data_IF_887194046359
#
_entry.id   IF_887194046359
#
_cell.length_a   1.000
_cell.length_b   1.000
_cell.length_c   1.000
_cell.angle_alpha   90.00
_cell.angle_beta   90.00
_cell.angle_gamma   90.00
#
_symmetry.space_group_name_H-M   'P 1'
#
loop_
_entity.id
_entity.type
_entity.pdbx_description
1 polymer ?
#
# COMPACT_ATOMS: atom_id res chain seq x y z
N UNK A 1 1.32 8.97 -21.61
CA UNK A 1 0.67 8.60 -20.41
C UNK A 1 0.82 7.10 -19.82
N UNK A 2 1.13 7.23 -18.18
CA UNK A 2 1.60 5.77 -17.81
C UNK A 2 1.15 5.02 -17.57
N UNK A 3 0.85 3.79 -17.80
CA UNK A 3 0.22 2.57 -17.32
C UNK A 3 0.03 2.25 -16.06
N UNK A 4 -0.84 2.44 -15.29
CA UNK A 4 -1.15 2.20 -13.88
C UNK A 4 -1.64 0.67 -13.70
N UNK A 5 -1.36 0.22 -12.83
CA UNK A 5 -1.90 -1.47 -11.91
C UNK A 5 -3.09 -1.11 -11.74
N UNK A 6 -3.25 0.10 -10.98
CA UNK A 6 -5.03 0.77 -10.53
C UNK A 6 -6.06 0.70 -11.22
N UNK A 7 -5.16 1.74 -12.54
CA UNK A 7 -6.65 1.39 -14.14
C UNK A 7 -7.45 0.45 -14.28
N UNK A 8 -6.46 -1.24 -14.57
CA UNK A 8 -6.90 -2.28 -14.37
C UNK A 8 -7.95 -2.53 -13.17
N UNK A 9 -7.65 -2.33 -11.56
CA UNK A 9 -8.51 -2.42 -10.55
C UNK A 9 -9.18 -1.66 -10.94
N UNK A 10 -9.27 -0.36 -11.15
CA UNK A 10 -10.69 0.22 -11.25
C UNK A 10 -11.55 -0.34 -12.35
N UNK A 11 -11.47 -0.54 -13.39
CA UNK A 11 -12.23 -1.16 -14.29
C UNK A 11 -12.82 -2.89 -13.86
N UNK A 12 -11.94 -3.34 -13.29
CA UNK A 12 -12.57 -4.98 -12.73
C UNK A 12 -13.25 -4.70 -11.24
N UNK A 13 -13.17 -3.66 -10.47
CA UNK A 13 -13.38 -3.24 -9.22
C UNK A 13 -15.27 -2.46 -9.55
N UNK A 14 -15.37 -1.57 -10.73
CA UNK A 14 -16.66 -1.39 -10.69
C UNK A 14 -17.87 -2.00 -12.28
N UNK A 15 -16.95 -2.91 -12.81
CA UNK A 15 -17.54 -4.12 -13.08
C UNK A 15 -18.80 -4.82 -12.31
N UNK A 16 -18.05 -5.04 -11.05
CA UNK A 16 -18.56 -6.09 -10.04
C UNK A 16 -19.05 -5.95 -8.80
N UNK A 17 -18.57 -4.95 -8.43
CA UNK A 17 -19.08 -3.74 -7.12
C UNK A 17 -19.78 -2.88 -7.17
N UNK A 18 -20.84 -2.49 -6.41
CA UNK A 18 -21.60 -1.18 -6.47
C UNK A 18 -21.23 0.15 -5.17
N UNK A 19 -20.04 -0.66 -4.41
CA UNK A 19 -19.49 0.09 -3.08
C UNK A 19 -19.07 1.01 -3.53
N UNK A 20 -18.51 2.31 -2.66
CA UNK A 20 -17.79 3.66 -3.20
C UNK A 20 -16.49 3.13 -2.90
N UNK A 21 -15.49 3.47 -3.42
CA UNK A 21 -13.81 2.86 -3.49
C UNK A 21 -12.88 4.33 -2.68
N UNK A 22 -12.18 4.61 -1.84
CA UNK A 22 -11.83 5.10 -1.21
C UNK A 22 -10.18 5.05 -1.90
N UNK A 23 -9.31 5.65 -2.40
CA UNK A 23 -8.55 5.29 -2.50
C UNK A 23 -7.13 6.39 -2.08
N UNK A 24 -6.46 5.69 -1.11
CA UNK A 24 -5.28 6.51 -0.40
C UNK A 24 -3.90 6.34 -0.65
N UNK A 25 -3.33 6.40 0.32
CA UNK A 25 -1.70 6.57 -0.40
C UNK A 25 -0.51 7.96 -0.54
N UNK A 26 0.17 8.20 -0.54
CA UNK A 26 1.24 9.06 -0.18
C UNK A 26 0.50 10.24 -1.65
N UNK A 27 1.19 11.56 -1.13
CA UNK A 27 0.74 12.27 -1.89
C UNK A 27 1.88 12.34 -3.32
N UNK A 28 1.47 12.91 -4.70
CA UNK A 28 1.75 12.54 -5.78
C UNK A 28 1.53 11.55 -6.50
N UNK A 29 1.27 10.44 -5.90
CA UNK A 29 1.30 9.01 -6.33
C UNK A 29 0.16 9.14 -7.47
N UNK A 30 -0.28 9.80 -7.76
CA UNK A 30 -0.97 10.08 -9.28
C UNK A 30 -2.55 9.41 -8.75
N UNK A 31 -2.84 9.46 -7.85
CA UNK A 31 -4.58 9.19 -7.58
C UNK A 31 -5.59 10.04 -8.03
N UNK A 32 -6.01 11.36 -7.67
CA UNK A 32 -6.48 12.04 -8.77
C UNK A 32 -6.42 11.94 -10.51
N UNK A 33 -5.41 11.77 -10.89
CA UNK A 33 -5.04 11.54 -12.35
C UNK A 33 -5.84 10.30 -12.65
N UNK A 34 -5.45 8.64 -12.11
CA UNK A 34 -6.30 7.86 -12.50
C UNK A 34 -7.14 7.55 -12.27
N UNK A 35 -8.25 8.51 -11.74
CA UNK A 35 -9.43 8.33 -11.07
C UNK A 35 -10.40 9.13 -12.24
N UNK A 36 -9.68 10.45 -12.78
CA UNK A 36 -9.96 11.03 -13.20
C UNK A 36 -10.31 10.72 -15.58
N UNK A 37 -8.93 9.95 -15.43
CA UNK A 37 -8.55 9.03 -16.50
C UNK A 37 -9.64 8.21 -16.67
N UNK A 38 -9.91 7.55 -15.27
CA UNK A 38 -10.82 6.28 -15.60
C UNK A 38 -12.13 7.00 -15.28
N UNK A 39 -12.75 8.05 -14.59
CA UNK A 39 -14.16 8.35 -14.47
C UNK A 39 -14.36 8.99 -16.26
N UNK A 40 -13.20 9.82 -17.25
CA UNK A 40 -13.23 9.99 -18.45
C UNK A 40 -13.42 9.34 -19.47
N UNK A 41 -13.20 8.20 -19.62
CA UNK A 41 -13.10 7.10 -20.33
C UNK A 41 -13.87 6.20 -20.60
N UNK A 42 -14.46 5.60 -19.06
CA UNK A 42 -15.29 4.63 -18.38
C UNK A 42 -16.59 5.39 -18.47
N UNK A 43 -17.10 6.35 -18.09
CA UNK A 43 -18.58 7.32 -17.62
C UNK A 43 -18.80 8.11 -18.31
N UNK A 44 -19.86 8.70 -18.68
CA UNK A 44 -20.23 9.76 -19.86
C UNK A 44 -20.56 11.03 -19.14
N UNK A 45 -20.51 11.03 -17.79
CA UNK A 45 -20.20 12.11 -17.14
C UNK A 45 -19.66 11.83 -15.73
N UNK A 46 -18.13 12.89 -15.35
CA UNK A 46 -17.51 12.60 -14.33
C UNK A 46 -17.85 13.94 -13.30
N UNK A 47 -17.91 13.57 -12.31
CA UNK A 47 -18.62 15.01 -11.33
C UNK A 47 -17.18 14.89 -10.33
N UNK A 48 -16.95 15.48 -10.12
CA UNK A 48 -15.54 16.24 -9.18
C UNK A 48 -16.03 17.05 -8.22
N UNK A 49 -15.80 17.11 -6.71
CA UNK A 49 -15.82 17.94 -6.23
C UNK A 49 -14.41 17.80 -5.19
N UNK A 50 -13.60 18.52 -5.20
CA UNK A 50 -12.22 19.20 -4.91
C UNK A 50 -12.29 19.98 -3.26
N UNK A 51 -12.17 19.53 -2.27
CA UNK A 51 -12.78 20.07 -0.91
C UNK A 51 -11.80 21.50 -0.62
N UNK A 52 -10.36 21.20 -1.19
CA UNK A 52 -9.72 22.39 -1.14
C UNK A 52 -10.00 23.21 -2.29
N UNK A 53 -10.17 22.86 -3.94
CA UNK A 53 -10.80 24.09 -4.16
C UNK A 53 -11.93 24.23 -4.00
N UNK A 54 -12.98 23.53 -3.86
CA UNK A 54 -14.58 23.75 -3.59
C UNK A 54 -14.86 23.80 -2.65
N UNK A 55 -14.42 24.77 -1.30
CA UNK A 55 -14.56 24.93 0.24
C UNK A 55 -16.19 25.09 0.70
N UNK A 56 -16.84 25.73 -0.46
CA UNK A 56 -18.68 25.80 0.28
C UNK A 56 -19.25 24.31 -0.69
N UNK A 57 -18.52 23.11 -1.15
CA UNK A 57 -18.95 22.45 -1.06
C UNK A 57 -19.40 21.23 0.20
N UNK A 58 -18.31 21.73 1.23
CA UNK A 58 -18.09 21.62 2.82
C UNK A 58 -19.36 21.63 3.36
N UNK A 59 -20.28 22.98 3.47
CA UNK A 59 -21.41 23.59 4.02
C UNK A 59 -22.61 22.63 3.38
N UNK A 60 -22.17 22.75 1.76
CA UNK A 60 -23.52 21.84 1.40
C UNK A 60 -23.84 19.89 1.88
N UNK A 61 -22.23 19.49 2.15
CA UNK A 61 -22.70 18.05 2.57
C UNK A 61 -23.11 18.41 4.08
N UNK A 62 -22.29 19.41 4.80
CA UNK A 62 -22.81 19.35 6.25
C UNK A 62 -24.37 19.64 6.63
N UNK A 63 -24.83 20.65 5.41
CA UNK A 63 -26.32 21.07 5.90
C UNK A 63 -27.49 20.11 4.67
N UNK A 64 -26.88 18.94 4.21
CA UNK A 64 -27.71 18.03 3.33
C UNK A 64 -28.94 17.62 4.45
N UNK A 65 -29.96 17.45 3.90
CA UNK A 65 -31.15 16.56 4.96
C UNK A 65 -30.92 15.35 4.55
N UNK A 66 -30.51 14.92 3.47
CA UNK A 66 -30.62 13.48 2.89
C UNK A 66 -30.00 13.52 1.39
N UNK A 67 -29.73 12.21 0.97
CA UNK A 67 -29.13 11.70 -0.30
C UNK A 67 -29.64 12.70 -1.36
N UNK A 68 -30.55 12.68 -1.58
CA UNK A 68 -31.44 13.39 -2.56
C UNK A 68 -31.29 14.68 -2.67
N UNK A 69 -31.19 15.41 -1.61
CA UNK A 69 -30.87 17.01 -1.23
C UNK A 69 -29.48 17.22 -1.67
N UNK A 70 -28.30 15.81 -1.63
CA UNK A 70 -26.84 16.42 -0.95
C UNK A 70 -26.92 16.75 -2.90
N UNK A 71 -27.27 15.39 -3.33
CA UNK A 71 -26.82 15.45 -5.02
C UNK A 71 -27.18 16.56 -5.79
N UNK A 72 -28.41 16.91 -5.50
CA UNK A 72 -29.29 18.27 -5.73
C UNK A 72 -28.06 19.18 -5.99
N UNK A 73 -27.72 19.52 -4.49
CA UNK A 73 -26.82 20.63 -4.43
C UNK A 73 -25.81 20.52 -4.93
N UNK A 74 -25.01 19.71 -4.75
CA UNK A 74 -23.64 19.46 -5.64
C UNK A 74 -23.63 18.93 -7.01
N UNK A 75 -24.97 19.00 -7.65
CA UNK A 75 -25.26 19.09 -8.76
C UNK A 75 -25.68 20.38 -9.33
N UNK A 76 -26.42 21.38 -8.76
CA UNK A 76 -25.84 22.93 -8.80
C UNK A 76 -24.67 23.31 -9.07
N UNK A 77 -23.64 22.74 -7.71
CA UNK A 77 -22.38 23.37 -7.63
C UNK A 77 -21.52 23.21 -9.08
N UNK A 78 -21.42 21.82 -9.14
CA UNK A 78 -20.31 21.15 -10.31
C UNK A 78 -20.84 22.06 -12.20
N UNK A 79 -21.77 22.47 -12.03
CA UNK A 79 -22.90 22.60 -13.25
C UNK A 79 -22.15 21.33 -14.59
N UNK A 80 -22.23 20.03 -13.62
CA UNK A 80 -22.26 19.06 -14.31
C UNK A 80 -22.98 18.29 -14.50
N UNK A 81 -23.75 17.71 -15.45
CA UNK A 81 -25.09 16.80 -15.25
C UNK A 81 -24.54 15.39 -14.39
N UNK A 82 -25.60 14.76 -13.47
CA UNK A 82 -25.87 13.84 -13.34
C UNK A 82 -26.63 13.25 -14.00
N UNK A 83 -26.09 12.08 -14.59
CA UNK A 83 -27.23 10.92 -15.46
C UNK A 83 -27.09 9.73 -14.63
N UNK A 84 -27.99 9.28 -14.31
CA UNK A 84 -28.44 7.79 -13.66
C UNK A 84 -27.60 6.63 -14.23
N UNK A 85 -27.16 6.08 -13.48
CA UNK A 85 -26.62 4.90 -13.46
C UNK A 85 -25.17 5.19 -15.03
N UNK A 86 -25.01 6.74 -15.35
CA UNK A 86 -23.70 6.95 -16.41
C UNK A 86 -23.21 7.36 -15.69
N UNK A 87 -22.62 8.66 -14.35
CA UNK A 87 -21.85 9.23 -13.55
C UNK A 87 -21.03 8.98 -12.68
N UNK A 88 -19.95 9.30 -12.77
CA UNK A 88 -19.18 8.60 -11.78
C UNK A 88 -18.53 9.82 -10.58
N UNK A 89 -19.12 10.62 -9.53
CA UNK A 89 -19.00 10.88 -8.93
C UNK A 89 -17.60 11.28 -7.55
N UNK A 90 -16.85 11.98 -8.17
CA UNK A 90 -15.45 11.91 -7.59
C UNK A 90 -15.45 12.91 -6.41
N UNK A 91 -14.85 12.88 -5.05
CA UNK A 91 -14.73 13.38 -4.51
C UNK A 91 -13.16 13.22 -3.82
N UNK A 92 -12.50 14.26 -4.08
CA UNK A 92 -11.36 14.58 -4.01
C UNK A 92 -10.69 15.47 -2.61
N UNK A 93 -9.65 15.13 -2.20
CA UNK A 93 -9.12 15.62 -1.00
C UNK A 93 -10.00 15.38 0.28
N UNK A 94 -10.41 14.25 0.60
CA UNK A 94 -11.86 13.62 1.61
C UNK A 94 -11.41 13.95 2.89
N UNK A 95 -9.98 13.94 3.43
CA UNK A 95 -9.40 14.62 4.84
C UNK A 95 -9.79 16.47 5.27
N UNK A 96 -10.36 16.93 3.99
CA UNK A 96 -11.08 18.29 4.31
C UNK A 96 -12.30 18.12 4.58
N UNK A 97 -13.11 17.30 4.19
CA UNK A 97 -14.51 17.08 4.75
C UNK A 97 -14.61 15.72 5.10
N UNK A 98 -14.68 15.34 6.41
CA UNK A 98 -14.76 14.03 6.92
C UNK A 98 -16.16 13.11 7.05
N UNK A 99 -16.93 14.22 6.97
CA UNK A 99 -18.22 13.92 7.08
C UNK A 99 -18.72 13.40 5.57
N UNK A 100 -18.33 13.53 4.43
CA UNK A 100 -18.39 12.69 3.49
C UNK A 100 -18.39 11.05 3.36
N UNK A 101 -17.20 11.08 4.47
CA UNK A 101 -16.95 9.70 4.46
C UNK A 101 -17.78 9.07 4.98
N UNK A 102 -18.66 9.34 6.28
CA UNK A 102 -19.82 9.09 7.01
C UNK A 102 -20.84 9.01 6.06
N UNK A 103 -21.04 10.14 5.27
CA UNK A 103 -22.11 10.16 4.41
C UNK A 103 -22.73 9.46 3.20
N UNK A 104 -21.17 8.95 2.77
CA UNK A 104 -21.05 7.97 1.21
C UNK A 104 -22.09 6.84 1.96
N UNK A 105 -22.29 6.17 2.83
CA UNK A 105 -23.50 5.19 3.28
C UNK A 105 -24.59 5.53 2.56
N UNK A 106 -25.22 6.65 2.59
CA UNK A 106 -26.67 6.98 2.42
C UNK A 106 -27.16 7.11 0.53
N UNK A 107 -25.53 7.37 0.49
CA UNK A 107 -25.13 7.87 -1.06
C UNK A 107 -25.45 6.34 -1.86
N UNK A 108 -24.45 5.73 -1.47
CA UNK A 108 -24.46 4.41 -1.81
C UNK A 108 -26.08 3.49 -1.94
N UNK A 109 -26.36 3.64 -1.05
CA UNK A 109 -27.91 3.61 -0.67
C UNK A 109 -28.77 3.71 -1.60
N UNK A 110 -28.88 5.03 -2.35
CA UNK A 110 -30.00 5.84 -2.92
C UNK A 110 -29.55 4.96 -4.59
N UNK A 111 -28.36 4.57 -4.76
CA UNK A 111 -28.10 3.64 -5.89
C UNK A 111 -27.85 4.63 -7.40
N UNK A 112 -28.44 5.57 -7.35
CA UNK A 112 -27.95 6.19 -8.74
C UNK A 112 -26.91 6.69 -9.16
N UNK A 113 -25.75 6.18 -8.68
CA UNK A 113 -24.34 6.74 -9.10
C UNK A 113 -23.74 6.10 -8.52
N UNK A 114 -21.76 6.07 -9.64
CA UNK A 114 -20.97 5.29 -8.96
C UNK A 114 -19.77 6.62 -7.82
N UNK A 115 -19.36 6.48 -6.96
CA UNK A 115 -19.32 6.93 -5.89
C UNK A 115 -17.60 6.50 -6.18
N UNK A 116 -16.20 7.52 -6.19
CA UNK A 116 -14.92 7.44 -5.31
C UNK A 116 -14.51 8.65 -5.36
N UNK A 117 -14.03 8.00 -4.23
CA UNK A 117 -13.24 9.19 -2.95
C UNK A 117 -11.63 9.34 -3.26
N UNK A 118 -10.72 10.00 -3.50
CA UNK A 118 -9.41 10.17 -2.99
C UNK A 118 -9.18 11.15 -1.64
N UNK A 119 -7.70 10.67 -0.86
CA UNK A 119 -6.85 11.78 -0.30
C UNK A 119 -5.76 11.39 0.14
N UNK A 120 -4.94 12.07 0.46
CA UNK A 120 -4.21 12.26 0.87
C UNK A 120 -3.66 12.04 2.41
N UNK A 121 -2.61 11.74 3.21
CA UNK A 121 -2.92 11.74 5.03
C UNK A 121 -4.00 11.03 5.51
N UNK A 122 -4.55 10.32 5.12
CA UNK A 122 -6.28 9.63 5.16
C UNK A 122 -5.92 8.95 6.72
N UNK A 123 -5.04 7.73 6.34
CA UNK A 123 -4.78 7.08 7.49
C UNK A 123 -4.67 7.97 9.17
N UNK A 124 -4.24 9.78 9.15
CA UNK A 124 -4.15 10.10 10.47
C UNK A 124 -5.13 10.64 10.54
N UNK A 125 -5.71 11.29 9.48
CA UNK A 125 -6.81 12.03 10.38
C UNK A 125 -8.60 11.48 9.94
N UNK A 126 -8.48 10.14 9.56
CA UNK A 126 -9.66 9.51 9.61
C UNK A 126 -9.50 8.92 11.03
N UNK A 127 -8.78 8.69 11.94
CA UNK A 127 -8.89 8.06 13.05
C UNK A 127 -9.83 8.62 14.51
N UNK A 128 -10.24 9.97 13.57
CA UNK A 128 -11.32 10.47 14.75
C UNK A 128 -12.97 10.56 13.87
N UNK A 129 -13.12 9.60 12.49
CA UNK A 129 -14.49 9.30 12.09
C UNK A 129 -15.60 8.26 13.24
N UNK A 130 -16.39 9.38 13.34
CA UNK A 130 -17.42 8.89 14.29
C UNK A 130 -18.09 7.06 14.01
N UNK A 131 -18.07 7.03 12.86
CA UNK A 131 -18.30 5.57 12.11
C UNK A 131 -18.04 5.41 10.65
N UNK A 132 -17.02 4.30 10.75
CA UNK A 132 -16.49 3.41 9.42
C UNK A 132 -17.71 2.84 8.60
N UNK A 133 -17.88 3.16 7.10
CA UNK A 133 -19.24 3.04 6.63
C UNK A 133 -18.56 0.99 6.11
N UNK A 134 -18.84 0.58 7.22
CA UNK A 134 -18.63 -0.72 7.01
C UNK A 134 -19.75 -1.42 5.76
N UNK A 135 -18.98 -2.09 5.10
CA UNK A 135 -19.65 -2.94 4.11
C UNK A 135 -20.56 -1.83 2.32
N UNK A 136 -20.03 -0.81 2.75
CA UNK A 136 -21.02 0.26 1.60
C UNK A 136 -19.23 1.00 1.34
N UNK A 137 -17.97 1.05 1.46
CA UNK A 137 -17.00 1.40 0.61
C UNK A 137 -16.13 0.51 1.11
N UNK A 138 -14.56 0.22 0.31
CA UNK A 138 -13.69 -0.58 0.36
C UNK A 138 -12.56 0.70 -0.34
N UNK A 139 -11.60 -0.20 0.54
CA UNK A 139 -10.10 1.30 0.57
C UNK A 139 -9.05 0.49 -0.13
N UNK A 140 -8.55 1.05 -1.07
CA UNK A 140 -7.10 1.01 -1.65
C UNK A 140 -6.37 1.44 -2.04
N UNK A 141 -5.11 1.08 -1.43
CA UNK A 141 -3.69 1.87 -0.99
C UNK A 141 -3.38 2.02 -2.73
N UNK A 142 -2.73 3.41 -3.08
CA UNK A 142 -2.16 3.79 -4.42
C UNK A 142 -0.84 3.67 -4.16
N UNK A 143 0.49 3.09 -4.71
CA UNK A 143 1.58 3.90 -4.20
C UNK A 143 2.49 4.17 -5.19
N UNK A 144 3.87 4.33 -5.03
CA UNK A 144 4.62 4.99 -6.67
C UNK A 144 4.32 3.68 -7.58
N UNK A 145 5.19 4.06 -8.84
CA UNK A 145 5.29 2.96 -10.07
C UNK A 145 6.15 1.65 -9.47
N UNK A 146 5.34 0.79 -9.29
CA UNK A 146 6.88 -0.81 -8.51
C UNK A 146 7.89 -0.68 -9.87
N UNK A 147 8.31 -1.49 -9.84
CA UNK A 147 9.49 -2.42 -10.49
C UNK A 147 9.04 -2.29 -12.65
N UNK A 148 7.97 -3.15 -11.64
CA UNK A 148 7.37 -3.72 -13.20
C UNK A 148 6.39 -2.53 -13.84
N UNK A 149 5.98 -1.51 -13.40
CA UNK A 149 5.40 -0.19 -13.82
C UNK A 149 5.91 0.80 -14.55
N UNK A 150 7.41 0.43 -13.98
CA UNK A 150 8.78 1.81 -14.56
C UNK A 150 9.11 0.96 -15.45
N UNK A 151 9.19 -0.54 -15.48
CA UNK A 151 9.55 -1.00 -16.92
C UNK A 151 9.20 -0.84 -18.01
N UNK A 152 7.74 -1.55 -17.51
CA UNK A 152 6.44 -0.56 -18.26
C UNK A 152 6.80 0.28 -19.25
N UNK A 153 7.09 1.55 -18.33
CA UNK A 153 6.54 2.79 -18.55
C UNK A 153 8.53 3.03 -19.79
N UNK A 154 9.20 2.32 -19.74
CA UNK A 154 10.76 2.32 -20.60
C UNK A 154 10.40 1.69 -21.57
N UNK A 155 9.58 0.74 -21.96
CA UNK A 155 8.86 0.42 -23.37
C UNK A 155 9.36 -0.69 -23.09
N UNK A 156 10.01 -1.73 -21.87
CA UNK A 156 9.63 -3.08 -22.01
C UNK A 156 8.71 -3.64 -21.86
N UNK A 157 8.69 -4.41 -23.37
CA UNK A 157 7.90 -5.54 -23.80
C UNK A 157 6.97 -6.37 -23.00
N UNK A 158 5.28 -6.87 -22.89
CA UNK A 158 5.00 -7.41 -22.11
C UNK A 158 5.86 -8.95 -22.25
N UNK A 159 6.05 -9.41 -23.47
CA UNK A 159 6.58 -10.78 -23.43
C UNK A 159 7.48 -10.83 -23.17
N UNK A 160 8.95 -9.66 -22.95
CA UNK A 160 10.11 -10.00 -22.32
C UNK A 160 9.43 -9.97 -20.70
N UNK A 161 8.52 -9.72 -20.13
CA UNK A 161 7.95 -9.38 -19.06
C UNK A 161 7.37 -11.38 -17.85
N UNK A 162 6.80 -11.54 -18.96
CA UNK A 162 6.41 -12.80 -19.38
C UNK A 162 7.25 -14.17 -19.43
N UNK A 163 8.46 -13.87 -20.01
CA UNK A 163 9.42 -14.69 -19.98
C UNK A 163 10.00 -14.89 -18.98
N UNK A 164 10.73 -13.73 -17.89
CA UNK A 164 11.35 -13.33 -16.76
C UNK A 164 10.25 -13.71 -15.57
N UNK A 165 9.06 -13.17 -15.80
CA UNK A 165 7.82 -13.96 -14.87
C UNK A 165 7.78 -16.10 -15.27
N UNK A 166 8.19 -16.41 -15.87
CA UNK A 166 8.30 -18.02 -16.73
C UNK A 166 9.55 -18.19 -15.43
N UNK A 167 10.51 -17.60 -16.11
CA UNK A 167 11.62 -18.16 -15.38
C UNK A 167 11.56 -18.09 -13.72
N UNK A 168 11.12 -17.14 -13.43
CA UNK A 168 10.90 -16.96 -12.08
C UNK A 168 9.85 -18.38 -11.54
N UNK A 169 9.10 -18.74 -12.03
CA UNK A 169 8.02 -19.83 -11.71
C UNK A 169 8.65 -20.89 -12.02
N UNK A 170 9.37 -21.56 -12.77
CA UNK A 170 10.34 -22.43 -13.44
C UNK A 170 11.54 -22.41 -12.64
N UNK A 171 11.87 -21.54 -11.87
CA UNK A 171 13.48 -21.17 -10.85
C UNK A 171 14.37 -21.46 -11.91
N UNK A 172 14.56 -21.33 -12.83
CA UNK A 172 15.36 -21.29 -13.79
C UNK A 172 16.22 -19.21 -14.47
N UNK A 173 17.09 -19.90 -14.80
CA UNK A 173 17.90 -19.03 -15.46
C UNK A 173 17.31 -17.63 -16.60
N UNK A 174 17.48 -16.69 -16.54
CA UNK A 174 16.94 -16.01 -17.42
C UNK A 174 18.11 -15.67 -18.66
N UNK A 175 17.61 -15.64 -20.37
CA UNK A 175 19.02 -15.43 -20.87
C UNK A 175 19.94 -13.98 -20.47
N UNK A 176 21.15 -14.37 -20.67
CA UNK A 176 22.25 -13.84 -20.09
C UNK A 176 21.70 -11.94 -20.76
N UNK A 177 21.85 -11.82 -21.92
CA UNK A 177 21.64 -10.42 -22.30
C UNK A 177 20.34 -9.97 -22.07
N UNK A 178 19.11 -10.60 -21.41
CA UNK A 178 18.17 -10.06 -20.99
C UNK A 178 18.37 -9.37 -19.83
N UNK A 179 18.91 -10.40 -18.90
CA UNK A 179 19.20 -10.64 -17.49
C UNK A 179 19.96 -8.92 -17.01
N UNK A 180 21.20 -8.77 -18.28
CA UNK A 180 22.11 -7.66 -18.06
C UNK A 180 21.26 -6.40 -18.25
N UNK A 181 19.83 -6.22 -19.77
CA UNK A 181 19.59 -5.28 -19.66
C UNK A 181 18.53 -4.65 -18.51
N UNK A 182 17.86 -6.17 -18.02
CA UNK A 182 17.01 -5.55 -17.18
C UNK A 182 18.04 -4.97 -15.87
N UNK A 183 18.72 -5.63 -15.35
CA UNK A 183 19.26 -4.99 -14.40
C UNK A 183 19.93 -3.64 -14.57
N UNK A 184 20.20 -2.90 -15.82
CA UNK A 184 20.93 -2.03 -16.31
C UNK A 184 19.62 -1.12 -15.89
N UNK A 185 18.37 -1.36 -16.34
CA UNK A 185 16.77 -0.98 -15.94
C UNK A 185 16.87 -0.11 -14.27
N UNK A 186 16.78 -1.71 -13.56
CA UNK A 186 16.80 -1.75 -12.61
C UNK A 186 17.74 -0.81 -11.88
N UNK A 187 18.98 -0.59 -12.09
CA UNK A 187 20.28 0.51 -11.69
C UNK A 187 19.46 2.36 -11.95
N UNK A 188 18.64 2.28 -13.20
CA UNK A 188 18.28 3.23 -12.99
C UNK A 188 16.78 3.68 -12.50
N UNK A 189 15.76 2.64 -12.51
CA UNK A 189 14.58 2.54 -11.46
C UNK A 189 15.27 3.00 -9.65
N UNK A 190 16.44 2.62 -9.65
CA UNK A 190 17.13 3.16 -8.05
C UNK A 190 17.14 4.57 -8.04
N UNK A 191 17.72 4.93 -9.29
CA UNK A 191 17.84 6.70 -9.32
C UNK A 191 16.67 7.09 -9.56
N UNK A 192 16.13 7.10 -10.23
CA UNK A 192 14.62 7.80 -10.65
C UNK A 192 13.43 7.73 -9.80
N UNK A 193 13.32 6.34 -9.18
CA UNK A 193 12.38 5.85 -8.31
C UNK A 193 10.65 5.33 -9.28
N UNK A 194 9.81 5.67 -8.43
CA UNK A 194 8.51 5.68 -9.27
C UNK A 194 7.51 6.33 -8.85
N UNK A 195 8.05 7.60 -8.64
CA UNK A 195 6.88 8.93 -8.25
C UNK A 195 6.37 9.24 -9.78
N UNK A 196 5.12 9.39 -10.03
CA UNK A 196 4.86 9.30 -11.80
C UNK A 196 5.51 10.48 -12.12
N UNK A 197 5.72 11.93 -11.43
CA UNK A 197 6.06 13.28 -12.32
C UNK A 197 7.56 12.90 -12.42
N UNK A 198 8.32 11.92 -11.53
CA UNK A 198 9.33 11.79 -11.49
C UNK A 198 9.79 11.21 -12.81
N UNK A 199 8.57 9.85 -12.67
CA UNK A 199 8.90 9.23 -14.48
C UNK A 199 8.67 10.01 -15.79
N UNK A 200 7.80 9.97 -15.24
CA UNK A 200 7.34 11.29 -16.61
C UNK A 200 8.27 12.15 -17.30
N UNK A 201 8.91 13.00 -15.72
CA UNK A 201 10.15 13.86 -16.42
C UNK A 201 11.51 13.27 -16.73
N UNK A 202 12.02 12.13 -16.47
CA UNK A 202 12.59 10.97 -16.58
C UNK A 202 12.61 10.78 -18.33
N UNK A 203 11.51 10.35 -18.66
CA UNK A 203 10.87 9.99 -20.59
C UNK A 203 10.43 11.17 -21.38
N UNK A 204 10.26 12.12 -20.67
CA UNK A 204 10.45 13.59 -21.27
C UNK A 204 11.63 14.06 -21.76
N UNK A 205 12.93 14.56 -20.93
CA UNK A 205 14.35 14.02 -20.67
C UNK A 205 15.70 13.97 -21.44
N UNK A 206 15.13 12.66 -20.45
CA UNK A 206 16.03 11.66 -20.42
C UNK A 206 17.56 12.77 -19.08
N UNK A 207 17.11 13.55 -18.79
CA UNK A 207 17.96 14.32 -17.77
C UNK A 207 17.95 14.14 -16.50
N UNK A 208 19.24 13.69 -15.80
CA UNK A 208 18.90 12.98 -14.42
C UNK A 208 19.40 14.22 -13.82
N UNK A 209 19.66 15.39 -14.15
CA UNK A 209 19.50 16.80 -12.96
C UNK A 209 18.05 17.03 -13.18
N UNK A 210 17.04 17.20 -14.16
CA UNK A 210 15.90 17.04 -14.06
C UNK A 210 15.31 16.74 -13.48
N UNK A 211 15.52 15.06 -12.84
CA UNK A 211 14.76 13.61 -12.10
C UNK A 211 15.09 14.57 -10.47
N UNK A 212 16.48 14.61 -10.39
CA UNK A 212 16.43 15.12 -9.07
C UNK A 212 15.73 16.72 -8.01
N UNK A 213 15.78 17.74 -9.65
CA UNK A 213 15.27 18.71 -8.89
C UNK A 213 13.91 18.15 -9.05
N UNK A 214 12.91 17.57 -9.36
CA UNK A 214 11.47 16.97 -9.61
C UNK A 214 11.98 16.38 -8.13
N UNK A 215 12.51 15.39 -7.85
CA UNK A 215 12.73 14.69 -6.35
C UNK A 215 12.77 15.48 -5.20
N UNK A 216 13.57 16.80 -5.44
CA UNK A 216 14.22 17.18 -4.17
C UNK A 216 12.59 18.24 -4.24
N UNK A 217 11.26 18.62 -5.09
CA UNK A 217 10.57 19.01 -5.13
C UNK A 217 9.39 18.07 -4.16
N UNK A 218 9.37 17.07 -4.34
CA UNK A 218 8.40 16.27 -3.62
C UNK A 218 8.92 16.55 -2.36
N UNK A 219 9.91 16.17 -1.84
CA UNK A 219 10.41 16.31 -0.77
C UNK A 219 9.97 17.44 0.33
N UNK A 220 10.48 18.42 -0.41
CA UNK A 220 10.15 19.91 0.12
C UNK A 220 8.92 19.67 0.57
N UNK A 221 7.87 19.33 -0.81
CA UNK A 221 6.79 19.57 -0.27
C UNK A 221 5.77 18.50 0.84
N UNK A 222 6.15 17.21 1.08
CA UNK A 222 6.59 16.42 1.96
C UNK A 222 6.80 16.77 3.55
N UNK A 223 7.67 17.99 3.51
CA UNK A 223 8.22 18.53 4.65
C UNK A 223 7.70 19.77 5.00
N UNK A 224 6.75 20.55 4.20
CA UNK A 224 5.88 21.35 4.41
C UNK A 224 4.49 20.96 4.89
N UNK A 225 3.92 19.38 4.56
CA UNK A 225 3.10 18.76 4.85
C UNK A 225 3.18 18.22 6.46
N UNK A 226 4.32 17.46 6.55
CA UNK A 226 4.73 17.78 7.91
C UNK A 226 4.43 18.95 9.08
N UNK A 227 5.28 20.09 8.24
CA UNK A 227 5.06 21.61 8.68
C UNK A 227 3.61 22.02 9.27
N UNK A 228 2.44 21.83 8.55
CA UNK A 228 1.14 21.71 8.93
C UNK A 228 0.42 21.26 9.78
N UNK A 229 0.80 19.98 9.70
CA UNK A 229 -0.06 18.95 10.68
C UNK A 229 -0.05 19.13 12.21
N UNK A 230 1.28 19.27 12.49
CA UNK A 230 1.58 19.11 14.32
C UNK A 230 2.32 20.34 14.55
N UNK A 231 1.83 21.70 15.07
CA UNK A 231 2.87 22.06 15.74
C UNK A 231 3.88 22.08 16.93
N UNK A 232 3.17 21.38 17.70
CA UNK A 232 3.99 20.63 19.07
C UNK A 232 5.16 19.30 18.58
N UNK A 233 4.63 18.74 17.82
CA UNK A 233 5.79 17.56 17.33
C UNK A 233 6.50 17.99 15.99
N UNK A 234 6.30 18.53 14.87
CA UNK A 234 6.33 19.22 13.90
C UNK A 234 7.99 19.11 13.67
N UNK A 235 9.43 19.47 14.89
CA UNK A 235 10.11 19.27 15.19
C UNK A 235 10.64 17.97 14.70
N UNK A 236 10.05 16.96 15.83
CA UNK A 236 10.72 15.67 15.50
C UNK A 236 10.35 14.84 14.20
N UNK A 237 9.10 14.95 13.31
CA UNK A 237 9.03 14.36 12.29
C UNK A 237 9.31 14.80 11.51
N UNK A 238 10.26 16.18 11.35
CA UNK A 238 11.01 16.55 10.22
C UNK A 238 12.08 15.73 10.51
N UNK A 239 13.10 15.54 11.53
CA UNK A 239 14.16 14.96 12.36
C UNK A 239 14.09 14.19 11.59
N UNK A 240 12.86 13.47 11.57
CA UNK A 240 13.07 11.29 12.07
C UNK A 240 12.83 11.62 10.16
N UNK A 241 12.21 12.02 9.64
CA UNK A 241 12.40 12.11 8.59
C UNK A 241 13.70 12.67 7.34
N UNK A 242 14.45 13.10 8.06
CA UNK A 242 15.76 13.78 7.41
C UNK A 242 16.75 12.64 7.91
N UNK A 243 16.57 11.82 9.20
CA UNK A 243 17.67 11.06 9.48
C UNK A 243 17.44 9.90 8.65
N UNK A 244 16.47 9.49 8.18
CA UNK A 244 16.44 8.46 7.91
C UNK A 244 17.22 7.81 6.62
N UNK A 245 18.09 8.54 5.86
CA UNK A 245 19.49 7.95 4.65
C UNK A 245 20.33 7.51 5.65
N UNK A 246 20.71 8.29 6.77
CA UNK A 246 22.07 8.30 7.61
C UNK A 246 21.90 7.35 8.17
N UNK A 247 20.28 6.59 9.19
CA UNK A 247 20.14 5.13 9.59
C UNK A 247 20.29 4.36 9.53
N UNK A 248 19.66 4.10 7.72
CA UNK A 248 19.95 3.06 7.11
C UNK A 248 21.61 2.96 6.08
N UNK A 249 22.02 3.62 6.42
CA UNK A 249 23.44 3.37 5.85
C UNK A 249 24.36 3.17 7.13
N UNK A 250 23.62 3.27 8.59
CA UNK A 250 24.53 2.96 9.52
C UNK A 250 24.67 1.04 9.80
N UNK A 251 25.44 0.70 10.45
CA UNK A 251 26.13 -0.43 10.72
C UNK A 251 25.02 -1.38 10.97
N UNK A 252 24.02 -1.18 11.57
CA UNK A 252 22.82 -1.76 12.34
C UNK A 252 21.12 -1.72 11.79
N UNK A 253 21.44 -0.18 10.48
CA UNK A 253 20.14 0.27 9.93
C UNK A 253 18.52 0.21 11.26
N UNK A 254 19.27 0.18 12.06
CA UNK A 254 18.06 0.60 12.80
C UNK A 254 17.85 2.22 13.06
N UNK A 255 16.73 2.13 13.38
CA UNK A 255 16.24 3.68 13.74
C UNK A 255 16.74 4.25 15.09
N UNK A 256 17.73 4.01 15.53
CA UNK A 256 18.40 4.81 16.88
C UNK A 256 17.93 6.09 17.29
N UNK A 257 16.94 5.72 18.50
CA UNK A 257 16.30 7.49 18.86
C UNK A 257 16.85 8.39 19.48
N UNK A 258 18.21 8.02 19.92
CA UNK A 258 19.00 8.53 20.56
C UNK A 258 20.07 9.46 19.77
N UNK A 259 19.90 9.39 18.48
CA UNK A 259 20.50 10.28 17.87
C UNK A 259 19.76 11.17 17.15
N UNK A 260 18.03 11.07 17.89
CA UNK A 260 17.34 12.17 17.91
C UNK A 260 17.28 13.11 19.47
N UNK A 261 17.57 12.32 20.13
CA UNK A 261 17.85 13.40 22.05
C UNK A 261 17.84 12.35 22.38
N UNK A 262 19.41 12.14 23.12
CA UNK A 262 19.38 11.17 24.57
C UNK A 262 18.89 11.17 25.49
N UNK A 263 17.57 11.52 25.71
CA UNK A 263 17.17 11.88 27.42
C UNK A 263 15.67 11.65 27.02
N UNK A 264 15.01 11.66 25.66
CA UNK A 264 14.02 11.10 25.52
C UNK A 264 13.36 9.46 25.34
N UNK A 265 12.38 9.32 25.62
CA UNK A 265 11.79 8.36 25.74
C UNK A 265 10.99 7.69 24.42
N UNK A 266 10.80 6.70 23.94
CA UNK A 266 10.07 5.91 22.49
C UNK A 266 8.67 6.54 22.70
N UNK A 267 8.40 6.68 23.71
CA UNK A 267 6.75 7.37 23.91
C UNK A 267 6.60 8.81 23.40
N UNK A 268 7.69 9.31 22.97
CA UNK A 268 7.14 11.00 22.87
C UNK A 268 7.60 10.98 21.22
N UNK A 269 8.06 9.64 20.54
CA UNK A 269 8.35 9.75 19.37
C UNK A 269 7.11 9.09 18.30
N UNK A 270 6.52 8.61 19.44
CA UNK A 270 5.62 7.07 18.20
C UNK A 270 4.33 7.83 17.83
N UNK A 271 3.75 9.38 18.09
CA UNK A 271 2.78 9.45 17.27
C UNK A 271 3.76 10.04 15.96
N UNK A 272 5.10 10.91 15.71
CA UNK A 272 5.83 11.13 15.26
C UNK A 272 5.80 9.61 13.80
N UNK A 273 6.43 8.78 14.48
CA UNK A 273 6.44 7.61 13.19
C UNK A 273 5.11 6.31 12.73
N UNK A 274 4.22 7.05 14.02
CA UNK A 274 2.75 6.63 13.30
C UNK A 274 2.59 7.62 12.33
N UNK A 275 2.67 8.97 12.13
CA UNK A 275 1.98 9.79 11.37
C UNK A 275 2.86 9.51 9.85
N UNK A 276 4.10 9.29 10.10
CA UNK A 276 5.18 8.81 9.02
C UNK A 276 4.45 8.26 7.90
N UNK A 277 4.36 6.73 8.63
CA UNK A 277 3.56 5.61 7.96
C UNK A 277 2.24 5.99 7.35
N UNK A 278 1.13 6.42 8.03
CA UNK A 278 0.00 6.74 7.96
C UNK A 278 -0.21 8.10 7.00
N UNK A 279 1.02 8.69 6.71
CA UNK A 279 1.19 9.91 5.55
C UNK A 279 1.77 8.67 4.31
N UNK A 280 1.95 7.62 4.87
CA UNK A 280 2.39 6.74 3.40
C UNK A 280 3.88 7.52 3.07
N UNK A 281 4.91 8.03 3.37
CA UNK A 281 5.77 8.84 3.14
C UNK A 281 7.16 7.61 4.04
N UNK A 282 6.99 6.87 4.81
CA UNK A 282 8.15 6.41 5.68
C UNK A 282 7.57 4.65 5.83
N UNK A 283 8.31 3.49 5.52
CA UNK A 283 8.03 2.75 5.84
C UNK A 283 8.68 1.14 6.99
N UNK A 284 7.97 1.67 8.24
CA UNK A 284 8.49 1.10 9.29
C UNK A 284 8.53 -0.46 8.61
N UNK A 285 9.74 -1.18 9.64
CA UNK A 285 10.17 -2.68 9.18
C UNK A 285 10.86 -3.19 10.39
N UNK A 286 9.49 -3.55 10.90
CA UNK A 286 9.70 -3.97 12.53
C UNK A 286 10.35 -5.20 12.86
N UNK A 287 10.90 -5.28 14.12
CA UNK A 287 11.83 -6.49 14.40
C UNK A 287 11.11 -7.34 15.06
N UNK A 288 10.85 -9.52 14.20
CA UNK A 288 10.57 -10.05 15.18
C UNK A 288 11.44 -10.64 15.87
N UNK A 289 11.43 -11.35 17.04
CA UNK A 289 12.01 -11.76 17.69
C UNK A 289 12.12 -13.15 18.12
N UNK A 290 11.26 -14.10 16.82
CA UNK A 290 11.39 -15.25 16.69
C UNK A 290 10.66 -15.14 15.41
N UNK A 291 12.09 -16.10 14.10
CA UNK A 291 11.04 -16.19 12.47
C UNK A 291 9.74 -17.09 12.57
N UNK A 292 8.74 -17.00 13.73
CA UNK A 292 7.78 -18.09 13.87
C UNK A 292 6.39 -17.56 12.88
N UNK A 293 5.59 -17.82 12.29
CA UNK A 293 4.07 -17.84 11.81
C UNK A 293 3.52 -17.87 13.51
N UNK A 294 2.80 -16.62 13.04
CA UNK A 294 2.34 -15.42 12.83
C UNK A 294 3.36 -14.25 13.47
N UNK A 295 4.37 -13.73 13.03
CA UNK A 295 5.05 -12.88 12.86
C UNK A 295 4.97 -11.79 13.59
N UNK A 296 3.30 -11.08 13.64
CA UNK A 296 2.76 -10.25 14.55
C UNK A 296 2.62 -10.26 15.66
N UNK A 297 2.56 -11.75 16.10
CA UNK A 297 2.72 -11.90 17.30
C UNK A 297 4.27 -11.95 18.52
N UNK A 298 5.20 -12.39 17.30
CA UNK A 298 6.95 -11.87 18.30
C UNK A 298 7.14 -10.70 17.70
N UNK A 299 6.39 -9.30 17.60
CA UNK A 299 6.85 -8.33 17.02
C UNK A 299 7.30 -7.61 18.08
N UNK A 300 8.19 -7.02 18.23
CA UNK A 300 9.24 -6.10 19.00
C UNK A 300 8.74 -4.35 18.72
N UNK A 301 8.13 -4.12 19.73
CA UNK A 301 7.46 -2.67 19.56
C UNK A 301 8.66 -1.40 19.13
N UNK A 302 9.55 -1.50 19.88
CA UNK A 302 10.78 -0.20 20.06
C UNK A 302 12.01 -0.71 18.99
N UNK A 303 11.55 -1.90 18.41
CA UNK A 303 13.11 -2.19 17.17
C UNK A 303 12.40 -2.20 15.96
N UNK A 304 12.97 -0.73 14.89
CA UNK A 304 12.62 -1.06 13.80
C UNK A 304 13.43 -0.29 12.85
N UNK A 305 13.60 -0.63 11.71
CA UNK A 305 14.05 -0.17 10.45
C UNK A 305 13.38 0.84 9.67
N UNK A 306 13.72 2.24 9.26
CA UNK A 306 12.71 3.08 8.49
C UNK A 306 13.36 3.06 7.32
N UNK A 307 12.43 2.66 6.29
CA UNK A 307 12.49 2.89 4.73
C UNK A 307 12.01 3.96 4.37
N UNK A 308 12.39 4.75 3.07
CA UNK A 308 11.46 5.72 2.03
C UNK A 308 10.21 4.81 1.64
N UNK A 309 8.98 5.55 1.08
CA UNK A 309 8.24 4.91 0.35
C UNK A 309 8.59 4.70 -0.96
N UNK A 310 9.67 5.23 -1.30
CA UNK A 310 9.77 5.42 -2.98
C UNK A 310 11.38 5.37 -3.19
N UNK A 311 12.22 4.64 -3.51
CA UNK A 311 14.10 4.69 -3.71
C UNK A 311 14.19 5.63 -4.28
N UNK A 312 13.65 6.84 -5.44
CA UNK A 312 14.58 7.64 -6.10
C UNK A 312 14.47 8.81 -5.10
N UNK A 313 13.37 9.03 -4.36
CA UNK A 313 13.05 9.98 -3.16
C UNK A 313 14.43 9.73 -2.00
N UNK A 314 14.61 8.39 -1.79
CA UNK A 314 15.90 8.29 -0.70
C UNK A 314 17.37 8.49 -1.33
N UNK A 315 17.69 7.89 -2.93
CA UNK A 315 18.99 8.38 -3.45
C UNK A 315 18.94 10.00 -3.64
N UNK A 316 17.83 10.66 -3.79
CA UNK A 316 18.20 12.28 -4.45
C UNK A 316 19.07 12.68 -2.95
N UNK A 317 18.28 12.01 -1.61
CA UNK A 317 18.53 12.63 -0.67
C UNK A 317 20.54 12.26 0.42
N UNK A 318 21.10 11.74 -0.80
CA UNK A 318 22.41 10.95 -0.44
C UNK A 318 23.29 12.42 -1.34
N UNK A 319 24.86 11.75 -1.21
CA UNK A 319 25.47 12.87 -1.71
C UNK A 319 25.35 13.31 -3.44
N UNK A 320 26.10 14.31 -3.34
CA UNK A 320 25.97 14.52 -4.96
C UNK A 320 26.65 13.23 -5.49
N UNK A 321 26.60 12.41 -7.18
CA UNK A 321 27.30 11.17 -7.64
C UNK A 321 27.18 10.38 -7.40
N UNK A 322 25.89 9.79 -6.17
CA UNK A 322 26.01 8.53 -5.39
C UNK A 322 25.02 7.74 -7.38
N UNK A 323 24.02 8.96 -7.87
CA UNK A 323 23.58 8.74 -9.11
C UNK A 323 24.52 8.06 -10.20
N UNK A 324 25.74 8.34 -10.77
CA UNK A 324 26.52 8.62 -11.24
C UNK A 324 26.80 6.97 -10.90
N UNK A 325 27.35 7.04 -9.52
CA UNK A 325 27.64 5.57 -9.25
C UNK A 325 27.05 4.38 -8.93
N UNK A 326 25.71 4.69 -9.22
CA UNK A 326 24.40 3.20 -9.04
C UNK A 326 24.36 2.93 -10.27
N UNK A 327 24.48 3.87 -11.38
CA UNK A 327 24.50 3.62 -13.07
C UNK A 327 25.73 2.88 -13.31
N UNK A 328 26.89 3.28 -12.36
CA UNK A 328 27.96 2.25 -13.26
C UNK A 328 28.31 1.18 -12.58
N UNK A 329 27.57 1.13 -12.09
CA UNK A 329 27.75 -0.10 -10.97
C UNK A 329 29.44 0.10 -9.87
N UNK A 330 29.73 1.02 -9.43
CA UNK A 330 30.73 1.71 -9.18
C UNK A 330 31.33 0.49 -7.98
N UNK A 331 33.27 -0.06 -7.80
CA UNK A 331 32.95 -0.49 -6.88
C UNK A 331 33.71 0.07 -6.12
N UNK A 332 33.36 -0.61 -4.67
CA UNK A 332 33.36 0.22 -3.13
C UNK A 332 33.20 0.74 -2.63
N UNK A 333 31.32 0.98 -3.30
CA UNK A 333 30.61 1.75 -2.31
C UNK A 333 29.58 0.58 -1.95
N UNK A 334 28.60 0.97 -0.62
CA UNK A 334 28.03 0.05 -0.36
C UNK A 334 26.64 0.59 -0.69
N UNK A 335 25.59 -0.04 -1.89
CA UNK A 335 24.62 -0.02 -2.37
C UNK A 335 23.46 -0.36 -1.42
N UNK A 336 24.00 -1.13 -0.39
CA UNK A 336 23.09 -2.18 0.59
C UNK A 336 21.63 -1.39 1.33
N UNK A 337 21.96 -0.32 1.46
CA UNK A 337 20.49 0.35 2.56
C UNK A 337 20.00 0.77 0.84
N UNK A 338 19.66 1.00 -0.27
CA UNK A 338 19.62 1.43 -1.25
C UNK A 338 18.63 0.22 -1.65
N UNK A 339 19.72 -0.71 -1.87
CA UNK A 339 18.76 -2.59 -2.68
C UNK A 339 17.67 -2.78 -1.54
N UNK A 340 18.18 -2.73 -0.50
CA UNK A 340 16.96 -3.14 0.92
C UNK A 340 15.55 -2.14 0.97
N UNK A 341 16.06 -0.80 0.26
CA UNK A 341 14.55 0.10 0.48
C UNK A 341 13.67 -0.06 -0.75
N UNK A 342 14.62 -0.49 -1.88
CA UNK A 342 13.78 -1.48 -3.07
C UNK A 342 12.92 -2.42 -2.85
N UNK A 343 13.77 -3.23 -2.07
CA UNK A 343 12.80 -4.84 -1.69
C UNK A 343 11.75 -4.57 -0.82
N UNK A 344 12.31 -3.11 0.44
CA UNK A 344 10.94 -2.77 1.39
C UNK A 344 10.06 -2.27 0.50
N UNK A 345 9.80 -1.44 -0.26
CA UNK A 345 8.77 -0.79 -1.06
C UNK A 345 7.99 -1.93 -2.06
N UNK A 346 8.53 -2.74 -2.59
CA UNK A 346 8.50 -3.43 -3.54
C UNK A 346 6.94 -4.61 -3.12
N UNK A 347 7.85 -5.14 -1.17
CA UNK A 347 7.52 -5.79 -0.69
C UNK A 347 5.99 -5.41 0.10
N UNK A 348 5.76 -4.19 0.15
CA UNK A 348 4.82 -3.33 0.83
C UNK A 348 3.71 -3.03 -0.25
N UNK A 349 4.00 -2.72 -1.43
CA UNK A 349 3.68 -2.20 -2.51
C UNK A 349 2.37 -3.59 -2.82
N UNK A 350 2.73 -5.01 -2.78
CA UNK A 350 2.36 -6.27 -2.85
C UNK A 350 1.82 -6.53 -1.52
N UNK A 351 1.36 -6.24 -0.55
CA UNK A 351 0.62 -6.19 0.74
C UNK A 351 1.19 -6.94 1.93
N UNK A 352 2.79 -7.30 2.05
CA UNK A 352 3.08 -7.93 2.68
C UNK A 352 3.45 -6.71 4.12
N UNK A 353 3.43 -7.57 4.86
CA UNK A 353 3.74 -7.03 6.37
C UNK A 353 5.19 -7.02 6.69
N UNK A 354 5.72 -5.48 6.93
CA UNK A 354 7.23 -5.70 6.78
C UNK A 354 7.93 -6.15 8.15
N UNK A 355 8.91 -7.21 8.27
CA UNK A 355 9.27 -7.56 8.99
C UNK A 355 11.19 -7.83 8.67
N UNK A 356 12.07 -7.61 9.97
CA UNK A 356 13.10 -8.17 10.06
C UNK A 356 13.54 -9.26 11.40
N UNK A 357 14.86 -10.12 10.95
CA UNK A 357 14.82 -10.68 12.15
C UNK A 357 15.89 -10.19 12.63
N UNK A 358 16.33 -10.08 13.77
CA UNK A 358 17.89 -10.03 14.49
C UNK A 358 18.03 -10.33 15.94
N UNK A 359 18.96 -11.57 16.01
CA UNK A 359 18.98 -11.92 17.31
C UNK A 359 20.98 -11.98 18.48
N UNK A 360 21.00 -11.68 19.09
CA UNK A 360 22.52 -12.13 19.35
C UNK A 360 23.28 -13.74 18.59
N UNK A 361 22.36 -14.78 18.43
CA UNK A 361 23.28 -16.23 18.84
C UNK A 361 22.93 -16.35 17.26
N UNK A 362 22.13 -16.18 16.13
CA UNK A 362 21.82 -15.92 14.96
C UNK A 362 22.33 -14.96 13.59
N UNK A 363 22.48 -13.84 14.60
CA UNK A 363 22.45 -12.83 13.52
C UNK A 363 21.17 -11.67 13.16
N UNK A 364 21.70 -11.18 11.98
CA UNK A 364 20.15 -10.25 11.04
C UNK A 364 20.27 -10.76 10.30
N UNK A 365 19.04 -10.96 9.51
CA UNK A 365 18.77 -11.45 8.62
C UNK A 365 17.79 -9.83 7.84
N UNK A 366 17.72 -9.68 6.27
CA UNK A 366 17.52 -8.12 5.98
C UNK A 366 15.65 -7.80 5.99
N UNK A 367 15.09 -9.00 5.50
CA UNK A 367 13.36 -9.17 5.58
C UNK A 367 13.48 -10.43 6.31
N UNK A 368 12.34 -11.12 7.03
CA UNK A 368 11.12 -11.80 6.40
C UNK A 368 10.20 -11.47 6.57
N UNK A 369 9.24 -12.76 5.81
CA UNK A 369 7.59 -12.33 5.40
C UNK A 369 7.25 -13.49 5.74
N UNK A 370 5.55 -13.70 5.98
CA UNK A 370 4.84 -14.72 5.93
C UNK A 370 4.55 -15.05 4.27
N UNK A 371 4.53 -16.24 4.17
CA UNK A 371 3.97 -16.80 2.71
C UNK A 371 3.09 -17.84 2.59
N UNK A 372 2.06 -18.47 2.45
CA UNK A 372 1.46 -19.62 2.77
C UNK A 372 1.55 -20.50 4.10
N UNK A 373 1.36 -19.51 4.78
CA UNK A 373 1.63 -20.02 6.50
C UNK A 373 2.55 -20.47 7.09
N UNK A 374 3.99 -20.03 5.86
CA UNK A 374 5.30 -20.51 6.27
C UNK A 374 6.00 -18.66 6.03
N UNK A 375 7.21 -18.59 7.34
CA UNK A 375 7.85 -17.51 7.10
C UNK A 375 9.04 -18.08 5.96
N UNK A 376 9.26 -17.39 5.41
CA UNK A 376 10.14 -17.27 4.31
C UNK A 376 11.60 -15.96 4.75
N UNK A 377 12.67 -15.89 4.86
CA UNK A 377 13.81 -15.49 5.13
C UNK A 377 13.73 -14.47 4.17
N UNK A 378 14.72 -13.46 3.76
CA UNK A 378 15.29 -12.87 2.48
C UNK A 378 16.03 -11.84 3.07
N UNK A 379 16.84 -12.09 2.23
CA UNK A 379 18.55 -11.34 2.33
C UNK A 379 18.43 -10.45 0.73
N UNK A 380 19.19 -9.23 1.20
CA UNK A 380 19.19 -8.30 -0.01
C UNK A 380 21.20 -8.10 0.29
N UNK A 381 21.89 -8.76 -1.52
CA UNK A 381 23.01 -8.75 -1.71
C UNK A 381 23.36 -8.16 -3.05
N UNK A 382 24.30 -6.44 -3.05
CA UNK A 382 24.24 -5.84 -3.93
C UNK A 382 25.60 -5.75 -4.42
N UNK A 383 26.21 -6.91 -3.74
CA UNK A 383 28.21 -7.12 -3.93
C UNK A 383 28.04 -8.85 -4.53
N UNK A 384 29.37 -8.85 -5.24
CA UNK A 384 30.10 -10.10 -5.21
C UNK A 384 29.93 -11.36 -4.32
N UNK A 385 29.44 -10.76 -3.34
CA UNK A 385 30.08 -12.02 -2.39
C UNK A 385 28.96 -12.73 -1.75
N UNK A 386 27.21 -12.33 -2.57
CA UNK A 386 26.16 -12.60 -2.40
C UNK A 386 26.34 -13.88 -1.37
N UNK A 387 27.02 -15.36 -1.99
CA UNK A 387 26.90 -16.47 -0.98
C UNK A 387 26.85 -16.64 0.65
N UNK A 388 27.89 -15.22 0.64
CA UNK A 388 27.70 -15.08 2.38
C UNK A 388 26.83 -14.95 3.27
N UNK A 389 26.30 -15.27 3.57
CA UNK A 389 24.59 -15.21 4.96
C UNK A 389 24.89 -15.94 5.77
N UNK A 390 26.16 -15.84 6.82
CA UNK A 390 25.81 -16.57 8.14
C UNK A 390 24.81 -16.56 8.56
N UNK A 391 24.08 -15.27 8.85
CA UNK A 391 22.94 -15.44 9.73
C UNK A 391 21.89 -16.26 9.04
N UNK A 392 21.47 -16.18 7.94
CA UNK A 392 20.63 -16.99 7.04
C UNK A 392 21.19 -18.25 7.14
N UNK A 393 21.83 -18.51 7.37
CA UNK A 393 22.93 -20.15 7.78
C UNK A 393 22.14 -20.96 8.73
N UNK A 394 22.42 -19.99 9.88
CA UNK A 394 21.78 -20.11 11.01
C UNK A 394 20.61 -20.57 11.57
N UNK A 395 20.02 -19.29 10.74
CA UNK A 395 18.22 -19.56 11.09
C UNK A 395 18.04 -20.95 10.04
N UNK A 396 18.02 -21.10 9.17
CA UNK A 396 18.05 -22.14 8.72
C UNK A 396 18.65 -23.50 9.14
N UNK A 397 19.31 -23.65 9.48
CA UNK A 397 19.46 -24.88 10.33
C UNK A 397 18.93 -25.06 11.86
N UNK A 398 18.18 -23.88 12.26
CA UNK A 398 17.51 -24.07 13.87
C UNK A 398 16.60 -24.71 13.31
N UNK A 399 15.98 -25.70 13.84
CA UNK A 399 14.87 -27.04 13.72
C UNK A 399 13.67 -26.37 14.05
N UNK A 400 13.79 -25.67 15.11
CA UNK A 400 13.00 -24.58 15.59
C UNK A 400 12.25 -23.83 14.76
N UNK A 401 12.64 -23.62 13.63
CA UNK A 401 12.19 -22.60 13.40
C UNK A 401 11.81 -22.92 11.61
N UNK A 402 11.61 -24.91 11.46
CA UNK A 402 10.84 -25.17 10.24
C UNK A 402 10.75 -23.88 9.10
N UNK A 403 11.81 -23.48 8.93
CA UNK A 403 12.30 -22.52 7.24
C UNK A 403 12.21 -23.75 6.31
N UNK A 404 11.21 -24.03 5.06
CA UNK A 404 11.24 -24.56 4.24
C UNK A 404 12.07 -23.82 3.07
N UNK A 405 12.30 -22.47 2.68
CA UNK A 405 12.93 -22.15 1.78
C UNK A 405 13.77 -20.58 2.44
N UNK A 406 14.46 -19.95 1.23
CA UNK A 406 14.81 -18.62 1.68
C UNK A 406 15.49 -18.04 0.27
N UNK A 407 14.90 -16.51 0.45
CA UNK A 407 15.49 -16.01 -0.99
C UNK A 407 16.95 -15.07 -0.66
N UNK A 408 17.56 -15.28 -1.85
CA UNK A 408 18.76 -14.22 -1.63
C UNK A 408 18.91 -13.60 -3.08
N UNK A 409 17.76 -11.89 -2.65
CA UNK A 409 18.14 -11.11 -4.11
C UNK A 409 19.21 -10.69 -4.15
N UNK A 410 20.40 -10.55 -5.49
CA UNK A 410 21.36 -10.60 -6.34
C UNK A 410 21.41 -9.65 -7.33
N UNK A 411 22.51 -9.25 -7.37
CA UNK A 411 22.91 -8.64 -9.15
C UNK A 411 23.13 -9.65 -10.47
N UNK A 412 22.96 -11.45 -9.53
CA UNK A 412 23.84 -12.22 -10.34
C UNK A 412 22.12 -13.27 -10.87
N UNK A 413 22.54 -13.76 -11.95
CA UNK A 413 21.22 -14.63 -12.08
C UNK A 413 20.59 -15.86 -11.47
N UNK A 414 19.74 -16.21 -12.05
CA UNK A 414 19.15 -17.46 -10.83
C UNK A 414 19.76 -18.30 -11.07
N UNK A 415 20.39 -18.79 -9.53
CA UNK A 415 20.47 -20.48 -9.35
C UNK A 415 20.00 -20.85 -7.65
N UNK A 416 20.23 -22.16 -7.18
CA UNK A 416 19.65 -22.83 -6.06
C UNK A 416 20.95 -23.54 -5.54
N UNK A 417 21.38 -23.75 -4.05
CA UNK A 417 22.17 -24.02 -3.40
C UNK A 417 21.51 -24.66 -2.26
N UNK A 418 20.73 -26.00 -1.94
CA UNK A 418 19.70 -26.77 -1.74
C UNK A 418 18.32 -25.94 -0.59
N UNK A 419 18.20 -25.30 0.04
CA UNK A 419 16.81 -24.63 0.19
C UNK A 419 17.20 -23.20 0.32
N UNK A 420 18.48 -22.60 -0.06
CA UNK A 420 18.54 -21.12 -0.37
C UNK A 420 18.53 -20.67 -2.35
N UNK A 421 17.04 -19.82 -2.45
CA UNK A 421 17.22 -19.68 -4.05
C UNK A 421 17.26 -18.25 -3.98
N UNK A 422 18.73 -18.22 -5.26
CA UNK A 422 19.30 -16.94 -5.14
C UNK A 422 18.75 -16.09 -6.61
N UNK A 423 18.11 -15.08 -6.66
CA UNK A 423 17.54 -14.58 -7.94
C UNK A 423 17.78 -13.14 -8.08
N UNK A 424 17.82 -12.90 -9.25
CA UNK A 424 17.73 -11.46 -9.51
C UNK A 424 16.73 -10.45 -9.02
N UNK A 425 17.74 -9.33 -8.43
CA UNK A 425 16.61 -8.31 -7.32
C UNK A 425 15.40 -8.12 -8.13
N UNK A 426 15.56 -7.70 -9.31
CA UNK A 426 14.12 -7.32 -10.02
C UNK A 426 12.98 -8.35 -9.78
N UNK A 427 13.53 -9.64 -9.88
CA UNK A 427 12.57 -10.54 -9.55
C UNK A 427 11.52 -10.45 -7.87
N UNK A 428 12.07 -9.72 -7.26
CA UNK A 428 11.16 -9.17 -6.27
C UNK A 428 9.33 -8.85 -6.53
N UNK A 429 9.46 -8.27 -7.47
CA UNK A 429 8.26 -7.61 -8.42
C UNK A 429 7.28 -9.24 -8.58
N UNK A 430 7.53 -10.68 -8.70
CA UNK A 430 7.10 -11.65 -8.80
C UNK A 430 6.31 -12.10 -7.44
N UNK A 431 7.04 -11.75 -6.13
CA UNK A 431 6.20 -12.57 -4.94
C UNK A 431 5.14 -11.42 -4.74
N UNK A 432 4.06 -12.81 -4.53
CA UNK A 432 2.46 -12.42 -4.39
C UNK A 432 2.44 -12.85 -2.90
N UNK A 433 1.86 -11.92 -1.95
CA UNK A 433 0.93 -12.44 -0.99
C UNK A 433 -0.64 -13.15 -1.40
N UNK A 434 -0.22 -14.49 -0.88
CA UNK A 434 -1.19 -14.93 -1.21
C UNK A 434 -2.56 -14.77 -1.10
N UNK A 435 -3.81 -14.72 -1.91
CA UNK A 435 -4.95 -14.57 -1.81
C UNK A 435 -5.68 -15.70 -1.13
N UNK A 436 -6.73 -15.57 0.05
CA UNK A 436 -7.07 -16.41 0.57
C UNK A 436 -7.49 -17.64 -0.15
N UNK A 437 -7.15 -18.91 -0.11
CA UNK A 437 -7.93 -20.22 -1.01
C UNK A 437 -9.49 -19.98 -0.57
N UNK A 438 -10.41 -20.10 -1.56
CA UNK A 438 -11.49 -19.93 -1.74
C UNK A 438 -11.90 -21.26 -0.95
N UNK A 439 -12.42 -21.79 0.17
CA UNK A 439 -12.44 -22.65 0.87
C UNK A 439 -13.98 -23.07 1.06
N UNK A 440 -15.31 -23.20 0.26
CA UNK A 440 -16.10 -23.91 0.62
C UNK A 440 -16.50 -24.60 1.89
N UNK A 441 -16.26 -24.14 2.63
CA UNK A 441 -16.79 -24.92 4.42
C UNK A 441 -18.21 -25.44 4.08
N UNK A 442 -19.03 -26.20 3.99
CA UNK A 442 -20.33 -26.63 4.12
C UNK A 442 -20.03 -27.16 5.37
N UNK A 443 -20.43 -26.45 6.50
CA UNK A 443 -21.29 -27.34 8.34
C UNK A 443 -22.34 -27.98 7.57
N UNK A 444 -22.73 -29.86 7.72
CA UNK A 444 -24.01 -30.33 7.42
C UNK A 444 -24.96 -29.59 8.61
N UNK A 445 -25.92 -29.26 7.88
CA UNK A 445 -27.26 -28.32 8.86
C UNK A 445 -27.82 -29.76 9.63
N UNK A 446 -27.70 -29.79 10.83
CA UNK A 446 -28.28 -30.67 11.66
C UNK A 446 -29.62 -30.40 11.47
N UNK A 447 -30.83 -31.62 10.89
CA UNK A 447 -31.96 -30.93 10.74
C UNK A 447 -32.14 -30.45 12.23
N UNK A 448 -32.93 -29.48 12.16
CA UNK A 448 -33.67 -29.30 13.46
C UNK A 448 -34.85 -29.86 13.77
N UNK A 449 -34.82 -30.38 14.94
CA UNK A 449 -35.78 -31.78 15.51
C UNK A 449 -37.11 -30.49 15.32
N UNK A 450 -38.54 -31.44 15.01
CA UNK A 450 -39.64 -30.46 14.57
C UNK A 450 -40.16 -30.26 15.71
N UNK A 451 -39.92 -29.97 16.97
CA UNK A 451 -40.52 -29.69 18.69
C UNK A 451 -40.16 -28.08 18.62
N UNK A 452 -39.72 -27.55 17.66
CA UNK A 452 -39.59 -25.90 17.82
C UNK A 452 -40.03 -25.03 16.70
N UNK A 453 -41.51 -25.14 16.51
CA UNK A 453 -42.59 -24.53 15.78
C UNK A 453 -43.56 -23.55 17.05
N UNK A 454 -43.17 -22.53 16.91
CA UNK A 454 -44.02 -21.90 17.84
C UNK A 454 -45.24 -21.77 17.80
N UNK A 455 -46.15 -22.64 18.33
CA UNK A 455 -47.42 -22.71 18.26
C UNK A 455 -48.30 -21.64 17.80
N UNK A 456 -49.11 -21.70 16.65
CA UNK A 456 -49.56 -20.50 15.85
C UNK A 456 -50.74 -19.94 17.23
N UNK A 457 -50.85 -18.94 17.22
CA UNK A 457 -52.14 -18.42 17.92
C UNK A 457 -53.29 -18.56 17.96
N UNK A 458 -53.75 -19.27 19.04
CA UNK A 458 -55.17 -20.10 18.56
C UNK A 458 -56.51 -18.98 18.98
N UNK A 459 -57.24 -18.64 17.19
CA UNK A 459 -58.20 -18.07 17.47
C UNK A 459 -59.32 -18.33 18.59
N UNK A 460 -59.92 -16.98 19.22
CA UNK A 460 -60.57 -17.13 20.00
C UNK A 460 -62.03 -17.96 19.63
N UNK A 461 -62.55 -18.36 19.81
CA UNK A 461 -63.73 -19.01 19.48
C UNK A 461 -64.62 -17.97 20.05
N UNK A 462 -65.61 -17.87 18.46
CA UNK A 462 -66.84 -16.92 19.34
C UNK A 462 -68.20 -18.21 19.76
N UNK A 463 -68.40 -17.88 21.20
CA UNK A 463 -69.35 -18.73 21.40
C UNK A 463 -71.05 -17.61 20.81
N UNK A 464 -71.67 -18.39 20.08
CA UNK A 464 -73.03 -17.92 19.83
C UNK A 464 -74.30 -18.81 20.99
N UNK A 465 -74.50 -17.70 21.76
CA UNK A 465 -75.82 -17.77 22.72
C UNK A 465 -76.89 -18.36 21.98
N UNK A 466 -78.29 -19.34 22.31
CA UNK A 466 -79.31 -19.39 21.65
C UNK A 466 -79.98 -18.47 21.70
N UNK A 467 -80.58 -17.64 21.25
CA UNK A 467 -82.19 -16.84 21.35
C UNK A 467 -82.80 -18.13 21.37
N UNK A 468 -83.99 -17.79 22.76
CA UNK A 468 -85.04 -18.18 23.35
C UNK A 468 -86.12 -17.74 22.42
N UNK A 469 -86.84 -18.02 21.65
CA UNK A 469 -88.40 -17.96 21.11
C UNK A 469 -89.31 -18.62 22.61
N UNK A 470 -90.09 -17.25 23.12
CA UNK A 470 -91.14 -17.35 23.75
C UNK A 470 -92.26 -17.06 23.06
N UNK A 471 -93.83 -17.56 22.29
CA UNK A 471 -94.66 -17.64 22.25
C UNK A 471 -95.61 -16.80 22.75
N UNK A 472 -96.70 -15.49 22.29
CA UNK A 472 -97.45 -15.98 22.75
C UNK A 472 -98.29 -14.66 21.23
#
# INVERSE_FOLDING_TARGET
MLNRKIDSYLEKYYKNDKKALLITGARQTGKSFSIRHFGTTHFKSLVEINFIEMPEAIEVISHAKNSKDMLLRLSALTNQPLIEGQTLVFFDEVQECPEIVTAIKFLVEEGSYRYIMSGSLLGVELKDLRSEPVGYMDIKEMFPLDIEEFFMALGVNQRIWDEIKTAWEQKRSVDDFVHKKIMELFRLYLIVGGMPAVVQKYLDTNNLQEVLAEQQAIIRLYKRDIAKYDRNHKLYIEEIFELIPSELNAKNKRFILKNLNENLKFSRYENSFIWLKEAGVALPVFNSDEPIAPLKLSRSRNLFKLFQNDIGLLACQYANGIQLQLLTNAKGINFGSIYENAVAQELHARGFDLYYFNSKKQGELDFIIEKDGEVVPIEVKSGKAYQRHNALTNVMTNADYHIPQALVFTNENVSQDGKVLYLPIYMVAFLEKQTPVDVEYRVWRVPVPWAWQPSAPRRPRCTSSPSSQSSS
#
